data_IF_776297923881
#
_entry.id   IF_776297923881
#
_cell.length_a   1.000
_cell.length_b   1.000
_cell.length_c   1.000
_cell.angle_alpha   90.00
_cell.angle_beta   90.00
_cell.angle_gamma   90.00
#
_symmetry.space_group_name_H-M   'P 1'
#
loop_
_entity.id
_entity.type
_entity.pdbx_description
1 polymer ?
#
# COMPACT_ATOMS: atom_id res chain seq x y z
N UNK A 1 10.42 7.68 -11.26
CA UNK A 1 10.43 9.19 -11.04
C UNK A 1 11.81 9.87 -11.78
N UNK A 2 12.98 9.28 -11.42
CA UNK A 2 14.35 9.51 -11.88
C UNK A 2 14.61 9.89 -13.82
N UNK A 3 13.74 8.96 -13.99
CA UNK A 3 13.79 8.55 -15.74
C UNK A 3 13.03 8.98 -16.27
N UNK A 4 11.79 9.68 -15.88
CA UNK A 4 10.38 10.40 -15.98
C UNK A 4 10.67 11.99 -16.57
N UNK A 5 11.27 12.39 -15.56
CA UNK A 5 11.64 13.98 -14.99
C UNK A 5 12.25 14.39 -16.12
N UNK A 6 13.23 13.14 -16.85
CA UNK A 6 14.44 13.51 -17.60
C UNK A 6 13.94 14.34 -18.89
N UNK A 7 14.85 15.25 -19.47
CA UNK A 7 14.24 16.17 -20.29
C UNK A 7 13.40 17.54 -19.89
N UNK A 8 12.82 17.17 -18.77
CA UNK A 8 11.44 18.46 -18.15
C UNK A 8 12.55 19.35 -17.61
N UNK A 9 13.72 19.19 -16.87
CA UNK A 9 14.49 19.30 -15.75
C UNK A 9 16.10 19.35 -16.16
N UNK A 10 16.93 20.28 -15.61
CA UNK A 10 18.38 20.30 -15.72
C UNK A 10 18.54 19.09 -14.67
N UNK A 11 19.96 18.38 -14.78
CA UNK A 11 20.10 17.51 -14.58
C UNK A 11 19.75 16.86 -12.59
N UNK A 12 18.32 16.39 -13.07
CA UNK A 12 18.48 16.14 -11.19
C UNK A 12 19.28 15.36 -10.02
N UNK A 13 19.01 16.32 -8.58
CA UNK A 13 19.87 15.79 -7.63
C UNK A 13 19.45 14.16 -6.96
N UNK A 14 19.80 13.41 -6.01
CA UNK A 14 19.48 13.05 -5.17
C UNK A 14 20.36 13.07 -3.88
N UNK A 15 19.83 13.72 -2.65
CA UNK A 15 20.07 13.93 -1.22
C UNK A 15 20.33 12.65 -0.94
N UNK A 16 21.21 12.51 0.25
CA UNK A 16 21.40 11.89 1.47
C UNK A 16 20.21 10.99 1.84
N UNK A 17 18.70 11.69 1.91
CA UNK A 17 17.22 11.26 2.24
C UNK A 17 16.75 10.67 1.67
N UNK A 18 17.63 10.50 0.18
CA UNK A 18 16.46 9.90 -1.23
C UNK A 18 15.47 11.38 -1.68
N UNK A 19 15.45 12.57 -1.10
CA UNK A 19 14.78 13.50 -2.01
C UNK A 19 15.18 13.50 -3.50
N UNK A 20 14.42 13.96 -4.08
CA UNK A 20 14.72 14.49 -5.96
C UNK A 20 14.49 15.34 -5.68
N UNK A 21 15.90 16.34 -6.18
CA UNK A 21 15.60 17.97 -6.56
C UNK A 21 15.79 17.79 -7.93
N UNK A 22 15.15 18.71 -7.95
CA UNK A 22 15.05 19.00 -10.10
C UNK A 22 14.94 20.64 -10.12
N UNK A 23 14.93 21.24 -11.05
CA UNK A 23 15.44 22.78 -11.73
C UNK A 23 14.95 22.93 -12.79
N UNK A 24 13.51 23.24 -13.29
CA UNK A 24 13.70 23.68 -14.84
C UNK A 24 13.40 25.77 -14.50
N UNK A 25 14.59 25.95 -15.52
CA UNK A 25 14.56 27.46 -15.62
C UNK A 25 13.70 28.09 -16.66
N UNK A 26 12.89 29.13 -15.75
CA UNK A 26 12.16 29.84 -17.02
C UNK A 26 13.39 30.79 -17.54
N UNK A 27 11.90 30.94 -18.99
CA UNK A 27 12.55 32.00 -20.37
C UNK A 27 12.68 33.48 -19.72
N UNK A 28 12.11 33.88 -18.85
CA UNK A 28 12.14 35.42 -18.57
C UNK A 28 13.19 36.13 -17.92
N UNK A 29 13.97 36.86 -18.26
CA UNK A 29 14.71 38.17 -17.85
C UNK A 29 14.84 38.43 -16.21
N UNK A 30 13.19 38.99 -15.49
CA UNK A 30 13.52 38.54 -14.34
C UNK A 30 12.91 37.78 -13.48
N UNK A 31 13.42 36.30 -12.92
CA UNK A 31 12.72 34.92 -12.99
C UNK A 31 12.68 34.97 -11.24
N UNK A 32 11.01 34.58 -11.31
CA UNK A 32 10.78 34.71 -9.90
C UNK A 32 11.12 32.51 -9.40
N UNK A 33 11.43 32.33 -7.99
CA UNK A 33 11.50 31.23 -7.58
C UNK A 33 10.56 31.15 -7.45
N UNK A 34 9.96 29.58 -7.83
CA UNK A 34 9.08 29.00 -7.31
C UNK A 34 9.27 27.93 -6.73
N UNK A 35 9.28 26.97 -5.70
CA UNK A 35 9.44 25.82 -5.25
C UNK A 35 7.99 24.82 -5.24
N UNK A 36 7.49 23.71 -5.98
CA UNK A 36 6.83 22.89 -5.72
C UNK A 36 7.38 21.33 -5.09
N UNK A 37 7.12 20.71 -3.96
CA UNK A 37 7.15 19.57 -3.14
C UNK A 37 5.65 19.03 -3.29
N UNK A 38 6.20 17.58 -3.25
CA UNK A 38 5.68 16.85 -3.34
C UNK A 38 6.53 15.05 -2.51
N UNK A 39 5.81 14.32 -1.84
CA UNK A 39 5.86 13.01 -1.61
C UNK A 39 5.64 11.99 -2.54
N UNK A 40 6.98 11.03 -2.62
CA UNK A 40 6.89 10.17 -3.32
C UNK A 40 6.50 8.83 -2.62
N UNK A 41 6.67 8.43 -1.38
CA UNK A 41 5.75 7.38 -0.84
C UNK A 41 4.14 7.44 -0.91
N UNK A 42 3.53 6.29 -0.59
CA UNK A 42 2.66 5.62 -1.01
C UNK A 42 2.00 4.95 0.07
N UNK A 43 0.84 5.48 0.61
CA UNK A 43 -0.18 4.66 2.23
C UNK A 43 0.08 2.98 1.30
N UNK A 44 0.06 2.18 2.44
CA UNK A 44 -0.53 0.90 2.12
C UNK A 44 -0.94 0.09 3.30
N UNK A 45 -0.46 -1.30 3.27
CA UNK A 45 -0.93 -2.09 4.25
C UNK A 45 0.45 -2.95 4.60
N UNK A 46 0.48 -3.61 5.87
CA UNK A 46 1.42 -4.62 6.31
C UNK A 46 1.30 -5.98 6.75
N UNK A 47 1.14 -6.86 5.88
CA UNK A 47 0.73 -8.70 6.53
C UNK A 47 1.61 -8.46 7.77
N UNK A 48 0.46 -8.94 9.06
CA UNK A 48 0.79 -9.44 10.35
C UNK A 48 0.53 -10.57 10.87
N UNK A 49 -0.05 -11.14 9.92
CA UNK A 49 -0.55 -12.94 10.44
C UNK A 49 -1.07 -13.53 9.04
N UNK A 50 -1.88 -14.67 9.75
CA UNK A 50 -2.38 -15.71 8.67
C UNK A 50 -3.95 -16.49 9.42
N UNK A 51 -5.08 -16.08 8.91
CA UNK A 51 -6.11 -17.36 9.49
C UNK A 51 -6.37 -18.04 8.70
N UNK A 52 -5.64 -18.20 7.67
CA UNK A 52 -5.91 -19.77 6.74
C UNK A 52 -6.98 -19.11 5.64
N UNK A 53 -6.56 -20.61 4.76
CA UNK A 53 -7.59 -20.16 3.58
C UNK A 53 -6.82 -19.12 2.49
N UNK A 54 -5.89 -18.60 2.87
CA UNK A 54 -5.66 -17.25 1.75
C UNK A 54 -5.82 -16.04 2.74
N UNK A 55 -6.74 -15.77 3.54
CA UNK A 55 -7.26 -14.70 4.57
C UNK A 55 -5.98 -14.19 5.18
N UNK A 56 -5.50 -12.91 5.07
CA UNK A 56 -4.66 -12.43 6.43
C UNK A 56 -4.83 -11.07 6.78
N UNK A 57 -4.33 -11.44 7.89
CA UNK A 57 -4.51 -9.81 8.92
C UNK A 57 -3.44 -8.93 8.72
N UNK A 58 -3.53 -7.99 8.92
CA UNK A 58 -2.92 -7.05 8.13
C UNK A 58 -2.78 -5.43 9.11
N UNK A 59 -1.78 -4.63 9.25
CA UNK A 59 -2.12 -3.41 9.85
C UNK A 59 -1.66 -2.65 9.08
N UNK A 60 -2.12 -0.93 8.91
CA UNK A 60 -1.88 0.33 8.04
C UNK A 60 -0.91 0.81 7.97
N UNK A 61 -0.48 1.03 6.99
CA UNK A 61 1.08 2.02 7.14
C UNK A 61 0.51 3.06 6.33
N UNK A 62 0.41 4.43 7.06
CA UNK A 62 0.26 5.24 6.51
C UNK A 62 -1.15 5.61 7.40
N UNK A 63 -1.36 6.95 6.78
CA UNK A 63 -2.78 7.30 7.32
C UNK A 63 -4.13 6.83 6.31
N UNK A 64 -5.19 6.06 7.21
CA UNK A 64 -5.91 6.10 5.97
C UNK A 64 -7.42 5.91 6.57
N UNK A 65 -8.35 5.98 5.97
CA UNK A 65 -9.73 5.82 6.58
C UNK A 65 -9.71 4.19 6.61
N UNK A 66 -10.37 3.58 7.69
CA UNK A 66 -11.00 2.26 8.16
C UNK A 66 -11.83 2.12 7.10
N UNK A 67 -12.94 2.53 6.94
CA UNK A 67 -14.47 2.44 6.45
C UNK A 67 -14.57 2.69 5.21
N UNK A 68 -14.00 3.16 4.30
CA UNK A 68 -13.03 2.65 2.68
C UNK A 68 -12.36 1.66 2.75
N UNK A 69 -12.06 0.52 3.21
CA UNK A 69 -11.28 -0.63 2.88
C UNK A 69 -11.80 -1.09 2.08
N UNK A 70 -12.75 -1.62 2.86
CA UNK A 70 -13.58 -2.66 2.64
C UNK A 70 -13.95 -2.87 0.92
N UNK A 71 -13.86 -3.95 0.29
CA UNK A 71 -14.06 -4.05 -1.34
C UNK A 71 -13.04 -3.87 -2.00
N UNK A 72 -12.24 -2.92 -1.68
CA UNK A 72 -10.94 -2.14 -2.12
C UNK A 72 -9.90 -3.51 -2.50
N UNK A 73 -9.67 -3.26 -4.00
CA UNK A 73 -8.38 -4.69 -4.13
C UNK A 73 -7.29 -4.10 -4.38
N UNK A 74 -6.32 -4.97 -3.64
CA UNK A 74 -4.84 -4.65 -3.61
C UNK A 74 -4.27 -5.59 -4.39
N UNK A 75 -2.99 -5.36 -4.09
CA UNK A 75 -1.53 -6.24 -4.64
C UNK A 75 -0.74 -6.61 -3.54
N UNK A 76 -0.50 -7.63 -3.24
CA UNK A 76 0.47 -8.48 -2.39
C UNK A 76 2.04 -8.68 -2.56
N UNK A 77 2.63 -8.59 -2.29
CA UNK A 77 3.95 -8.43 -2.23
C UNK A 77 4.76 -8.46 -3.30
N UNK A 78 5.62 -9.20 -3.75
CA UNK A 78 6.75 -8.62 -4.90
C UNK A 78 6.26 -8.66 -6.20
N UNK A 79 5.40 -9.70 -6.19
CA UNK A 79 4.83 -10.67 -7.41
C UNK A 79 3.16 -10.16 -7.92
N UNK A 80 3.29 -9.01 -6.87
CA UNK A 80 1.64 -8.06 -7.12
C UNK A 80 0.75 -9.04 -7.12
N UNK A 81 0.28 -10.09 -6.16
CA UNK A 81 -0.53 -10.83 -5.92
C UNK A 81 -1.95 -10.42 -5.93
N UNK A 82 -2.80 -10.51 -6.63
CA UNK A 82 -3.92 -9.43 -6.45
C UNK A 82 -5.03 -9.92 -5.03
N UNK A 83 -5.79 -8.98 -4.73
CA UNK A 83 -6.22 -9.49 -3.20
C UNK A 83 -7.25 -8.52 -3.37
N UNK A 84 -8.29 -8.85 -2.39
CA UNK A 84 -9.51 -7.80 -1.92
C UNK A 84 -9.66 -7.85 -0.74
N UNK A 85 -9.59 -6.62 -0.05
CA UNK A 85 -9.68 -6.43 1.54
C UNK A 85 -11.50 -6.45 1.49
N UNK A 86 -12.01 -7.80 2.37
CA UNK A 86 -12.90 -8.05 2.32
C UNK A 86 -13.33 -8.17 4.30
N UNK A 87 -14.34 -8.23 4.42
CA UNK A 87 -15.17 -8.25 6.01
C UNK A 87 -16.05 -9.34 6.37
N UNK A 88 -16.88 -9.51 7.44
CA UNK A 88 -17.59 -10.73 7.60
C UNK A 88 -18.51 -10.25 6.93
N UNK A 89 -19.54 -11.29 5.86
CA UNK A 89 -20.74 -11.06 5.45
C UNK A 89 -22.07 -10.65 6.53
N UNK A 90 -23.03 -9.43 6.15
CA UNK A 90 -23.94 -9.03 6.67
C UNK A 90 -24.85 -9.82 7.52
N UNK A 91 -24.87 -11.18 6.74
CA UNK A 91 -25.53 -12.36 7.16
C UNK A 91 -25.54 -12.67 8.54
N UNK A 92 -23.69 -12.36 8.63
CA UNK A 92 -22.85 -13.10 9.71
C UNK A 92 -22.80 -12.11 10.91
N UNK A 93 -23.34 -11.10 10.72
CA UNK A 93 -23.27 -10.20 11.65
C UNK A 93 -24.05 -9.71 12.44
N UNK A 94 -24.51 -9.24 13.79
CA UNK A 94 -25.29 -8.77 14.62
C UNK A 94 -25.82 -7.62 14.46
N UNK A 95 -27.62 -7.28 14.49
CA UNK A 95 -27.64 -6.13 14.90
C UNK A 95 -26.40 -4.89 15.42
N UNK A 96 -26.18 -5.02 16.03
CA UNK A 96 -25.25 -4.10 17.15
C UNK A 96 -24.01 -3.88 16.23
N UNK A 97 -23.77 -5.23 15.73
CA UNK A 97 -21.98 -4.93 14.84
C UNK A 97 -22.61 -3.99 13.68
N UNK A 98 -23.65 -3.76 13.21
CA UNK A 98 -24.19 -3.10 11.82
C UNK A 98 -24.13 -1.48 11.75
N UNK A 99 -24.51 -1.21 13.75
CA UNK A 99 -24.47 -0.01 13.86
C UNK A 99 -23.02 0.79 14.18
N UNK A 100 -22.25 0.22 14.03
CA UNK A 100 -20.57 0.58 14.17
C UNK A 100 -19.60 0.32 12.71
N UNK A 101 -18.97 1.28 12.92
CA UNK A 101 -17.95 1.37 11.81
C UNK A 101 -17.55 -0.43 11.81
N UNK A 102 -16.55 -1.04 11.27
CA UNK A 102 -16.10 -2.17 11.40
C UNK A 102 -14.76 -1.69 11.76
N UNK A 103 -14.41 -2.67 12.76
CA UNK A 103 -13.10 -2.35 12.89
C UNK A 103 -11.70 -2.93 12.41
N UNK A 104 -10.44 -2.65 12.16
CA UNK A 104 -9.27 -2.83 11.36
C UNK A 104 -9.08 -4.56 11.60
N UNK A 105 -8.89 -4.80 12.72
CA UNK A 105 -8.82 -6.09 13.03
C UNK A 105 -10.24 -7.54 12.98
N UNK A 106 -11.30 -6.74 12.18
CA UNK A 106 -12.25 -7.42 11.85
C UNK A 106 -12.04 -7.66 10.01
N UNK A 107 -11.33 -6.64 9.40
CA UNK A 107 -10.96 -6.88 8.18
C UNK A 107 -9.70 -7.81 8.18
N UNK A 108 -10.01 -8.43 6.42
CA UNK A 108 -8.91 -9.15 6.09
C UNK A 108 -8.65 -9.27 4.65
N UNK A 109 -7.38 -9.05 4.08
CA UNK A 109 -7.19 -9.39 2.61
C UNK A 109 -7.17 -10.74 2.58
N UNK A 110 -7.68 -10.97 1.25
CA UNK A 110 -8.42 -12.40 0.21
C UNK A 110 -7.31 -12.62 -0.76
N UNK A 111 -6.66 -12.97 -1.02
CA UNK A 111 -6.01 -13.60 -1.97
C UNK A 111 -5.93 -14.70 -2.54
N UNK A 112 -7.21 -14.99 -2.03
CA UNK A 112 -7.67 -16.94 -2.94
C UNK A 112 -7.36 -18.36 -2.53
N UNK A 113 -7.80 -19.06 -2.73
CA UNK A 113 -7.30 -20.46 -2.15
C UNK A 113 -5.75 -21.05 -2.21
N UNK A 114 -5.08 -19.69 -3.19
CA UNK A 114 -3.82 -20.69 -3.22
C UNK A 114 -3.01 -19.65 -2.35
N UNK A 115 -3.46 -18.99 -1.32
CA UNK A 115 -2.75 -17.98 -0.42
C UNK A 115 -1.98 -18.74 0.08
N UNK A 116 -2.28 -19.43 1.07
CA UNK A 116 -1.06 -20.46 1.73
C UNK A 116 -0.45 -21.07 1.42
N UNK A 117 0.02 -21.16 -0.03
CA UNK A 117 1.11 -21.44 -0.53
C UNK A 117 1.73 -20.33 -1.10
N UNK A 118 1.02 -18.82 -1.08
CA UNK A 118 2.14 -18.02 -1.05
C UNK A 118 2.72 -17.20 0.33
N UNK A 119 1.94 -17.60 1.38
CA UNK A 119 2.61 -16.77 2.74
C UNK A 119 3.53 -18.09 3.15
N UNK A 120 3.40 -19.20 2.47
CA UNK A 120 4.68 -20.53 2.75
C UNK A 120 5.66 -20.52 1.77
N UNK A 121 5.68 -19.15 0.71
CA UNK A 121 6.81 -19.04 -0.21
C UNK A 121 7.71 -18.02 0.58
N UNK A 122 6.61 -17.10 1.16
CA UNK A 122 7.36 -15.69 1.74
C UNK A 122 7.69 -15.94 3.04
N UNK A 123 7.30 -16.72 3.89
CA UNK A 123 7.45 -17.71 5.47
C UNK A 123 8.96 -18.00 5.19
N UNK A 124 9.55 -19.04 4.36
CA UNK A 124 10.30 -20.19 4.26
C UNK A 124 11.67 -19.63 4.09
N UNK A 125 11.67 -18.27 3.49
CA UNK A 125 12.96 -17.89 3.77
C UNK A 125 13.33 -16.84 4.95
N UNK A 126 12.31 -17.18 6.31
CA UNK A 126 12.57 -16.54 7.21
C UNK A 126 12.04 -17.69 8.80
N UNK A 127 13.17 -17.93 9.30
CA UNK A 127 12.59 -18.57 10.36
C UNK A 127 12.00 -18.06 11.48
N UNK A 128 10.93 -18.15 11.62
CA UNK A 128 9.32 -18.12 12.26
C UNK A 128 9.01 -16.64 12.32
N UNK A 129 10.11 -15.90 11.25
CA UNK A 129 9.11 -14.28 11.62
C UNK A 129 8.56 -13.76 10.44
N UNK A 130 6.85 -13.42 9.76
CA UNK A 130 6.89 -12.89 8.69
C UNK A 130 7.56 -11.37 8.71
N UNK A 131 8.42 -11.73 7.30
CA UNK A 131 8.91 -10.87 6.65
C UNK A 131 7.79 -9.53 6.35
N UNK A 132 8.10 -8.56 7.09
CA UNK A 132 7.46 -7.52 6.16
C UNK A 132 7.08 -7.10 5.11
N UNK A 133 5.72 -7.50 4.55
CA UNK A 133 5.40 -8.06 3.45
C UNK A 133 4.46 -6.32 3.27
N UNK A 134 4.73 -5.76 2.03
CA UNK A 134 4.37 -4.58 2.01
C UNK A 134 3.13 -4.66 1.11
N UNK A 135 1.93 -4.23 0.97
CA UNK A 135 0.98 -4.42 0.12
C UNK A 135 0.58 -3.16 -0.31
N UNK A 136 0.10 -2.92 -1.67
CA UNK A 136 -0.25 -1.56 -2.18
C UNK A 136 -1.88 -1.45 -3.00
N UNK A 137 -2.56 -0.37 -2.80
CA UNK A 137 -3.81 -0.51 -3.54
C UNK A 137 -3.70 -0.70 -5.27
N UNK A 138 -4.37 -1.59 -5.37
CA UNK A 138 -4.47 -2.18 -7.15
C UNK A 138 -5.19 -1.18 -8.42
N UNK A 139 -4.48 -0.66 -9.37
CA UNK A 139 -4.50 -0.05 -9.92
C UNK A 139 -5.96 -0.22 -10.51
N UNK A 140 -6.82 0.39 -10.79
CA UNK A 140 -8.31 0.14 -11.48
C UNK A 140 -8.11 -0.22 -13.33
#
# INVERSE_FOLDING_TARGET
>A
MLDEIKGYCETPKVDALGNVLAVHLGTAKKRLRVMVAAHMDEVGFMLVGEDGEGLFRFELVGGMDIRQLVGKQVQVGKDHTPGVIGARPIHLTTAEERRHSIPLDALRIDIGPGGTRFFNSVAKGAKRRLKPTMIRFGRA
#
